data_IF_830802183417
#
_entry.id   IF_830802183417
#
_cell.length_a   1.000
_cell.length_b   1.000
_cell.length_c   1.000
_cell.angle_alpha   90.00
_cell.angle_beta   90.00
_cell.angle_gamma   90.00
#
_symmetry.space_group_name_H-M   'P 1'
#
loop_
_entity.id
_entity.type
_entity.pdbx_description
1 polymer ?
#
# COMPACT_ATOMS: atom_id res chain seq x y z
N UNK A 1 14.69 -2.15 16.60
CA UNK A 1 13.81 -1.18 16.04
C UNK A 1 11.95 -1.08 15.91
N UNK A 2 11.27 -0.44 16.39
CA UNK A 2 9.98 -0.28 16.22
C UNK A 2 9.65 -0.95 14.94
N UNK A 3 8.58 -1.49 15.19
CA UNK A 3 7.89 -2.09 13.85
C UNK A 3 7.10 -0.48 13.53
N UNK A 4 7.26 -0.06 12.18
CA UNK A 4 6.09 0.88 11.78
C UNK A 4 4.96 0.68 11.71
N UNK A 5 3.46 1.08 12.16
CA UNK A 5 2.46 1.22 12.01
C UNK A 5 1.53 2.28 11.17
N UNK A 6 1.09 1.72 10.21
CA UNK A 6 0.27 2.76 9.02
C UNK A 6 -1.17 2.22 9.75
N UNK A 7 -1.61 3.27 9.87
CA UNK A 7 -3.13 4.33 10.31
C UNK A 7 -3.37 5.19 8.56
N UNK A 8 -4.91 5.22 9.57
CA UNK A 8 -5.40 6.54 8.97
C UNK A 8 -5.20 7.77 8.71
N UNK A 9 -4.45 8.11 10.35
CA UNK A 9 -3.96 8.98 10.87
C UNK A 9 -2.62 9.42 9.76
N UNK A 10 -1.76 8.81 9.59
CA UNK A 10 -0.40 8.79 9.14
C UNK A 10 -0.33 8.28 7.91
N UNK A 11 -1.38 7.56 7.27
CA UNK A 11 -1.41 7.20 5.82
C UNK A 11 -0.91 8.38 4.92
N UNK A 12 -1.30 9.76 5.00
CA UNK A 12 -1.31 11.16 4.00
C UNK A 12 0.14 11.36 4.46
N UNK A 13 1.13 10.92 5.05
CA UNK A 13 2.44 11.28 5.07
C UNK A 13 3.64 10.18 4.07
N UNK A 14 2.80 9.35 3.05
CA UNK A 14 3.37 8.81 2.49
C UNK A 14 3.19 9.69 0.96
N UNK A 15 2.54 11.01 1.14
CA UNK A 15 2.23 11.75 -0.41
C UNK A 15 1.70 11.93 -1.14
N UNK A 16 1.22 12.18 -1.83
CA UNK A 16 0.23 13.26 -2.93
C UNK A 16 0.65 11.96 -4.37
N UNK A 17 2.15 12.52 -4.62
CA UNK A 17 2.38 11.00 -5.61
C UNK A 17 2.72 9.86 -5.29
N UNK A 18 3.16 9.32 -4.01
CA UNK A 18 2.97 7.80 -3.69
C UNK A 18 1.35 7.61 -3.94
N UNK A 19 0.89 8.37 -3.15
CA UNK A 19 -1.10 7.97 -2.83
C UNK A 19 -1.54 7.11 -4.16
N UNK A 20 -1.35 8.38 -5.60
CA UNK A 20 -1.49 8.23 -6.26
C UNK A 20 -1.45 7.18 -7.34
N UNK A 21 0.21 6.72 -7.20
CA UNK A 21 -0.01 5.61 -7.76
C UNK A 21 -0.14 3.91 -7.56
N UNK A 22 -0.51 4.32 -5.87
CA UNK A 22 -0.66 3.24 -5.29
C UNK A 22 -1.99 3.15 -5.77
N UNK A 23 -3.63 3.78 -5.82
CA UNK A 23 -4.70 4.23 -6.51
C UNK A 23 -5.14 3.61 -7.91
N UNK A 24 -3.77 4.03 -8.73
CA UNK A 24 -3.33 3.58 -9.64
C UNK A 24 -3.25 1.87 -10.06
N UNK A 25 -2.87 1.38 -9.03
CA UNK A 25 -2.62 -0.12 -9.22
C UNK A 25 -3.21 -0.56 -8.39
N UNK A 26 -4.56 0.02 -7.50
CA UNK A 26 -5.36 -0.70 -7.24
C UNK A 26 -6.83 -0.75 -8.49
N UNK A 27 -5.93 -0.09 -9.49
CA UNK A 27 -7.14 -0.36 -10.65
C UNK A 27 -8.76 0.19 -10.73
N UNK A 28 -8.78 1.26 -10.21
CA UNK A 28 -10.37 1.89 -9.79
C UNK A 28 -11.46 0.53 -8.68
N UNK A 29 -11.10 -0.61 -8.85
CA UNK A 29 -11.48 -1.36 -8.30
C UNK A 29 -12.19 -0.68 -6.87
N UNK A 30 -13.32 -0.65 -6.16
CA UNK A 30 -13.61 -0.22 -5.35
C UNK A 30 -13.63 -0.94 -3.92
N UNK A 31 -13.67 -2.48 -4.30
CA UNK A 31 -12.91 -3.73 -3.35
C UNK A 31 -12.50 -4.23 -2.70
N UNK A 32 -11.02 -3.46 -4.06
CA UNK A 32 -9.37 -3.45 -3.82
C UNK A 32 -9.04 -2.86 -2.56
N UNK A 33 -8.20 -3.95 -2.07
CA UNK A 33 -7.59 -3.80 -0.74
C UNK A 33 -5.64 -3.78 -0.47
N UNK A 34 -5.64 -2.43 0.18
CA UNK A 34 -3.98 -2.72 0.13
C UNK A 34 -3.38 -2.87 1.38
N UNK A 35 -2.21 -3.78 1.49
CA UNK A 35 -1.21 -3.69 2.90
C UNK A 35 0.01 -2.84 2.24
N UNK A 36 0.53 -2.49 3.11
CA UNK A 36 2.03 -1.35 3.37
C UNK A 36 3.33 -1.95 4.18
N UNK A 37 4.28 -2.31 3.37
CA UNK A 37 5.66 -2.22 3.95
C UNK A 37 5.70 -1.81 5.77
N UNK A 38 6.78 -2.71 6.26
CA UNK A 38 6.48 -2.21 7.80
C UNK A 38 8.41 -2.21 8.34
N UNK A 39 8.46 -2.95 7.39
CA UNK A 39 10.20 -3.16 7.78
C UNK A 39 11.27 -2.03 7.49
N UNK A 40 10.65 -1.33 7.02
CA UNK A 40 12.19 -0.35 6.22
C UNK A 40 11.93 1.24 7.00
N UNK A 41 11.91 2.26 6.20
CA UNK A 41 12.42 3.61 6.95
C UNK A 41 10.72 4.22 7.39
N UNK A 42 9.56 3.66 6.23
CA UNK A 42 8.38 4.06 5.88
C UNK A 42 8.76 5.12 4.85
N UNK A 43 9.77 5.35 4.44
CA UNK A 43 9.52 5.80 3.17
C UNK A 43 9.66 5.20 1.78
N UNK A 44 8.05 5.48 0.89
CA UNK A 44 7.95 4.60 -0.31
C UNK A 44 7.85 3.30 0.25
N UNK A 45 7.23 2.65 0.86
CA UNK A 45 6.85 1.40 1.61
C UNK A 45 6.65 0.35 0.30
N UNK A 46 7.16 -0.90 0.32
CA UNK A 46 6.77 -1.84 -0.82
C UNK A 46 5.21 -2.10 -0.43
N UNK A 47 3.98 -2.47 -1.41
CA UNK A 47 2.94 -2.40 -1.10
C UNK A 47 2.69 -3.95 -1.60
N UNK A 48 1.33 -4.25 -0.94
CA UNK A 48 0.37 -5.49 -2.09
C UNK A 48 -1.23 -4.90 -2.21
N UNK A 49 -1.17 -5.45 -3.36
CA UNK A 49 -2.67 -5.35 -3.51
C UNK A 49 -3.34 -6.39 -3.55
N UNK A 50 -4.57 -6.66 -2.89
CA UNK A 50 -5.40 -7.45 -3.37
C UNK A 50 -6.67 -7.20 -4.24
N UNK A 51 -7.03 -7.58 -5.24
CA UNK A 51 -8.28 -7.24 -6.37
C UNK A 51 -9.28 -8.36 -5.12
N UNK A 52 -10.58 -8.44 -6.16
CA UNK A 52 -12.01 -8.52 -5.72
C UNK A 52 -12.05 -9.87 -6.45
N UNK A 53 -11.07 -10.37 -6.48
CA UNK A 53 -11.04 -11.76 -7.72
C UNK A 53 -10.17 -12.50 -6.97
N UNK A 54 -9.29 -11.78 -5.72
CA UNK A 54 -8.38 -12.49 -4.94
C UNK A 54 -7.31 -12.73 -5.38
N UNK A 55 -6.86 -12.25 -6.36
CA UNK A 55 -5.91 -12.39 -6.79
C UNK A 55 -4.44 -11.06 -5.86
N UNK A 56 -3.47 -11.58 -5.41
CA UNK A 56 -2.50 -10.52 -4.82
C UNK A 56 -1.63 -10.17 -5.56
N UNK A 57 -1.24 -8.82 -5.45
CA UNK A 57 0.03 -8.75 -6.02
C UNK A 57 0.61 -7.58 -5.30
N UNK A 58 2.42 -7.93 -5.07
CA UNK A 58 2.91 -7.25 -4.62
C UNK A 58 4.04 -6.35 -5.57
N UNK A 59 4.06 -5.14 -4.83
CA UNK A 59 4.74 -3.79 -5.87
C UNK A 59 6.13 -3.38 -5.12
N UNK A 60 6.38 -2.54 -6.08
CA UNK A 60 7.40 -1.94 -5.43
C UNK A 60 7.01 -0.26 -5.19
N UNK A 61 7.53 0.12 -3.79
CA UNK A 61 7.29 1.34 -3.46
C UNK A 61 7.76 2.70 -4.08
N UNK A 62 9.11 2.08 -4.47
CA UNK A 62 10.20 3.69 -5.50
C UNK A 62 9.30 3.22 -7.03
N UNK A 63 9.09 2.02 -7.43
CA UNK A 63 9.07 2.32 -8.76
C UNK A 63 7.43 1.89 -9.18
N UNK A 64 6.92 1.66 -8.93
CA UNK A 64 5.32 1.01 -8.65
C UNK A 64 5.06 -0.13 -9.69
N UNK A 65 6.18 -0.87 -9.51
CA UNK A 65 6.17 -2.24 -10.37
C UNK A 65 5.73 -3.52 -9.51
N UNK A 66 5.65 -4.57 -10.58
CA UNK A 66 5.64 -5.99 -9.60
C UNK A 66 6.84 -6.23 -8.89
N UNK A 67 6.72 -6.00 -8.14
CA UNK A 67 7.79 -7.09 -7.09
C UNK A 67 8.64 -8.26 -7.45
N UNK A 68 9.48 -8.50 -8.39
CA UNK A 68 9.81 -9.35 -8.82
C UNK A 68 9.93 -10.72 -8.05
N UNK A 69 10.27 -10.07 -6.05
CA UNK A 69 11.43 -11.39 -5.64
C UNK A 69 9.50 -12.22 -5.12
N UNK A 70 8.67 -11.55 -4.77
CA UNK A 70 7.77 -12.08 -4.21
C UNK A 70 6.17 -11.75 -4.90
N UNK A 71 5.34 -12.86 -4.77
CA UNK A 71 4.05 -12.57 -5.38
C UNK A 71 2.79 -11.90 -4.01
N UNK A 72 3.37 -12.25 -2.81
CA UNK A 72 2.73 -11.63 -1.74
C UNK A 72 4.01 -11.49 -0.90
N UNK A 73 3.51 -10.55 0.49
CA UNK A 73 4.34 -10.17 1.86
C UNK A 73 4.11 -10.96 2.71
N UNK A 74 4.87 -10.98 3.72
CA UNK A 74 4.92 -12.11 4.95
C UNK A 74 3.65 -10.98 5.88
N UNK A 75 2.54 -11.54 6.29
CA UNK A 75 2.04 -11.15 6.68
C UNK A 75 2.22 -10.41 8.42
N UNK A 76 3.12 -10.73 9.08
CA UNK A 76 3.92 -9.89 10.02
C UNK A 76 4.89 -8.71 10.09
N UNK A 77 4.66 -8.51 8.80
CA UNK A 77 6.26 -7.65 8.51
C UNK A 77 5.13 -6.54 7.59
N UNK A 78 4.27 -6.38 7.21
CA UNK A 78 3.14 -5.54 6.29
C UNK A 78 1.82 -4.77 7.54
N UNK A 79 1.64 -3.95 7.08
CA UNK A 79 0.35 -3.21 7.84
C UNK A 79 -1.11 -3.88 7.86
N UNK A 80 -2.19 -3.37 8.52
CA UNK A 80 -3.46 -3.91 8.62
C UNK A 80 -3.68 -3.06 7.05
N UNK A 81 -5.03 -3.93 6.60
CA UNK A 81 -5.48 -2.88 5.15
C UNK A 81 -6.09 -2.02 5.53
N UNK A 82 -5.99 -1.79 4.21
CA UNK A 82 -6.90 -0.41 3.85
C UNK A 82 -7.51 -0.28 2.38
N UNK A 83 -9.26 0.31 2.38
CA UNK A 83 -9.59 0.01 0.93
C UNK A 83 -9.43 1.61 0.49
N UNK A 84 -9.79 1.29 -1.01
CA UNK A 84 -9.11 1.98 -1.81
C UNK A 84 -9.97 3.47 -1.36
N UNK A 85 -11.21 3.24 -0.61
CA UNK A 85 -12.16 5.08 0.23
C UNK A 85 -10.93 5.37 0.86
N UNK A 86 -10.23 4.39 1.88
CA UNK A 86 -9.21 5.07 2.85
C UNK A 86 -8.00 6.16 2.17
N UNK A 87 -7.37 4.60 0.63
CA UNK A 87 -6.38 5.27 0.22
C UNK A 87 -7.35 7.06 -0.37
N UNK A 88 -7.76 6.96 -1.01
CA UNK A 88 -8.29 8.52 -1.87
C UNK A 88 -8.53 8.98 -0.75
N UNK A 89 -8.99 9.14 1.10
CA UNK A 89 -8.88 10.00 1.48
C UNK A 89 -7.83 10.45 2.00
N UNK A 90 -7.28 9.50 2.24
CA UNK A 90 -5.21 10.10 2.85
C UNK A 90 -4.80 10.82 1.12
N UNK A 91 -5.03 10.36 -0.21
CA UNK A 91 -4.24 10.79 -0.63
C UNK A 91 -4.93 12.77 -0.99
N UNK A 92 -6.49 12.93 -0.39
CA UNK A 92 -6.81 14.02 -0.54
C UNK A 92 -6.22 15.12 0.09
N UNK A 93 -5.78 14.49 1.28
CA UNK A 93 -5.31 14.69 2.73
C UNK A 93 -3.14 15.24 2.86
N UNK A 94 -3.27 14.98 1.58
CA UNK A 94 -1.82 14.71 1.16
C UNK A 94 -0.83 15.88 0.81
#
# INVERSE_FOLDING_TARGET
>A
MSKLCWNEENLPKLGRIFLRNVLSNMRGYEDAKVQFGETGTGVKPNYQVTYPNGLVRATNGSSHDPFVRADEFDSTRISNTFSSQQVKYAYEQS
#
